data_IF_912127414210
#
_entry.id   IF_912127414210
#
_cell.length_a   1.000
_cell.length_b   1.000
_cell.length_c   1.000
_cell.angle_alpha   90.00
_cell.angle_beta   90.00
_cell.angle_gamma   90.00
#
_symmetry.space_group_name_H-M   'P 1'
#
loop_
_entity.id
_entity.type
_entity.pdbx_description
1 polymer ?
#
# COMPACT_ATOMS: atom_id res chain seq x y z
N UNK A 1 -23.27 -18.07 28.64
CA UNK A 1 -23.80 -18.63 27.51
C UNK A 1 -23.78 -17.44 26.53
N UNK A 2 -22.88 -16.96 25.98
CA UNK A 2 -22.97 -15.89 24.99
C UNK A 2 -22.99 -16.39 23.85
N UNK A 3 -24.08 -16.31 23.24
CA UNK A 3 -24.78 -16.14 21.84
C UNK A 3 -23.99 -16.01 20.90
N UNK A 4 -23.37 -16.27 20.01
CA UNK A 4 -22.64 -16.01 18.47
C UNK A 4 -23.97 -15.64 17.68
N UNK A 5 -23.86 -14.30 17.48
CA UNK A 5 -25.03 -13.78 16.72
C UNK A 5 -24.24 -14.59 15.28
N UNK A 6 -24.88 -15.59 14.55
CA UNK A 6 -24.49 -15.48 13.29
C UNK A 6 -24.37 -14.58 12.53
N UNK A 7 -23.31 -14.60 11.33
CA UNK A 7 -24.36 -12.96 10.46
C UNK A 7 -24.88 -12.83 9.80
N UNK A 8 -25.65 -11.86 9.16
CA UNK A 8 -26.60 -11.72 8.89
C UNK A 8 -26.60 -12.82 7.35
N UNK A 9 -27.48 -13.46 6.63
CA UNK A 9 -27.44 -14.28 6.00
C UNK A 9 -27.02 -13.75 4.35
N UNK A 10 -27.21 -12.56 3.76
CA UNK A 10 -26.36 -11.77 2.82
C UNK A 10 -26.02 -11.00 2.95
N UNK A 11 -24.49 -11.20 4.49
CA UNK A 11 -23.33 -10.19 4.44
C UNK A 11 -22.53 -10.66 3.00
N UNK A 12 -21.89 -10.03 1.75
CA UNK A 12 -21.17 -9.76 0.99
C UNK A 12 -19.82 -9.02 1.54
N UNK A 13 -18.46 -9.35 1.14
CA UNK A 13 -17.39 -8.83 1.72
C UNK A 13 -17.46 -7.76 0.25
N UNK A 14 -17.00 -6.92 0.67
CA UNK A 14 -16.06 -5.78 -0.43
C UNK A 14 -15.12 -6.16 -1.37
N UNK A 15 -15.72 -5.82 -2.92
CA UNK A 15 -14.87 -6.48 -3.76
C UNK A 15 -13.74 -6.90 -3.48
N UNK A 16 -13.14 -7.71 -3.84
CA UNK A 16 -11.50 -8.88 -3.55
C UNK A 16 -11.27 -9.30 -4.70
N UNK A 17 -9.75 -9.76 -4.86
CA UNK A 17 -9.30 -10.32 -5.53
C UNK A 17 -9.74 -10.17 -7.48
N UNK A 18 -10.20 -10.67 -8.39
CA UNK A 18 -10.95 -10.57 -9.85
C UNK A 18 -11.42 -9.38 -9.83
N UNK A 19 -12.61 -9.27 -9.37
CA UNK A 19 -13.77 -8.31 -9.28
C UNK A 19 -12.47 -6.84 -8.84
N UNK A 20 -11.61 -7.06 -7.72
CA UNK A 20 -11.10 -6.02 -7.10
C UNK A 20 -10.13 -5.27 -8.45
N UNK A 21 -9.36 -6.47 -8.70
CA UNK A 21 -8.39 -6.23 -10.18
C UNK A 21 -9.12 -5.47 -11.24
N UNK A 22 -10.30 -5.99 -11.82
CA UNK A 22 -11.13 -5.29 -12.15
C UNK A 22 -11.11 -3.94 -12.10
N UNK A 23 -11.73 -3.71 -11.16
CA UNK A 23 -12.18 -2.25 -10.61
C UNK A 23 -10.78 -1.43 -10.70
N UNK A 24 -9.47 -2.16 -10.81
CA UNK A 24 -8.73 -0.94 -10.85
C UNK A 24 -8.23 -0.92 -12.17
N UNK A 25 -8.52 -1.84 -13.24
CA UNK A 25 -7.93 -1.78 -14.34
C UNK A 25 -9.30 -0.53 -14.91
N UNK A 26 -10.22 -0.60 -14.60
CA UNK A 26 -11.44 0.44 -15.42
C UNK A 26 -11.32 1.34 -14.54
N UNK A 27 -10.41 1.91 -13.51
CA UNK A 27 -10.24 3.21 -12.84
C UNK A 27 -9.03 3.18 -13.49
N UNK A 28 -8.13 2.84 -14.05
CA UNK A 28 -6.86 3.53 -14.36
C UNK A 28 -6.77 3.41 -16.04
N UNK A 29 -7.62 3.19 -16.44
CA UNK A 29 -8.10 3.30 -18.07
C UNK A 29 -9.09 4.39 -18.54
N UNK A 30 -9.85 4.81 -17.11
CA UNK A 30 -10.80 5.49 -16.96
C UNK A 30 -10.08 7.17 -16.79
N UNK A 31 -8.89 6.89 -15.91
CA UNK A 31 -7.97 7.75 -15.40
C UNK A 31 -7.25 8.55 -16.74
N UNK A 32 -6.70 7.36 -17.68
CA UNK A 32 -5.62 7.21 -18.67
C UNK A 32 -6.61 8.06 -19.66
N UNK A 33 -7.78 7.74 -20.39
CA UNK A 33 -8.66 8.66 -20.73
C UNK A 33 -8.94 9.96 -20.94
N UNK A 34 -8.95 10.43 -19.42
CA UNK A 34 -9.32 11.66 -18.82
C UNK A 34 -7.52 12.80 -19.05
N UNK A 35 -6.48 11.70 -18.71
CA UNK A 35 -5.27 12.39 -19.06
C UNK A 35 -5.12 12.71 -20.84
N UNK A 36 -5.26 11.41 -21.28
CA UNK A 36 -5.14 11.59 -22.86
C UNK A 36 -6.37 12.97 -23.58
N UNK A 37 -7.41 13.07 -22.74
CA UNK A 37 -8.57 13.51 -23.55
C UNK A 37 -7.72 15.27 -23.00
N UNK A 38 -7.43 15.46 -21.91
CA UNK A 38 -7.18 16.62 -21.28
C UNK A 38 -5.56 17.01 -22.23
N UNK A 39 -4.80 16.11 -22.26
CA UNK A 39 -2.88 16.33 -23.09
C UNK A 39 -3.71 16.93 -24.92
N UNK A 40 -4.79 16.18 -25.04
CA UNK A 40 -5.52 16.36 -26.61
C UNK A 40 -5.73 17.73 -26.43
N UNK A 41 -6.17 18.04 -25.81
CA UNK A 41 -6.80 19.53 -25.78
C UNK A 41 -5.85 20.51 -25.39
N UNK A 42 -4.92 20.08 -24.51
CA UNK A 42 -3.28 21.28 -24.09
C UNK A 42 -2.68 20.98 -25.47
N UNK A 43 -2.20 20.29 -26.35
CA UNK A 43 -1.94 20.13 -27.72
C UNK A 43 -2.97 20.97 -28.74
N UNK A 44 -3.87 20.89 -28.64
CA UNK A 44 -4.71 21.26 -29.70
C UNK A 44 -4.98 23.00 -29.43
N UNK A 45 -4.64 24.08 -28.17
CA UNK A 45 -4.68 25.01 -27.90
C UNK A 45 -3.46 25.77 -27.53
N UNK A 46 -2.01 24.69 -28.61
CA UNK A 46 -0.58 25.43 -29.28
C UNK A 46 -0.28 25.31 -27.45
N UNK A 47 -0.40 24.03 -26.66
CA UNK A 47 0.07 24.67 -25.09
C UNK A 47 1.60 24.16 -24.88
N UNK A 48 2.78 24.94 -25.82
CA UNK A 48 3.64 25.35 -25.34
C UNK A 48 3.60 26.84 -25.21
N UNK A 49 2.73 27.30 -26.72
CA UNK A 49 2.87 29.08 -26.53
C UNK A 49 1.77 29.50 -25.89
N UNK A 50 0.59 29.00 -25.29
CA UNK A 50 -0.38 29.38 -24.73
C UNK A 50 -1.00 29.52 -23.51
N UNK A 51 -1.16 29.93 -22.52
CA UNK A 51 -1.36 29.90 -21.44
C UNK A 51 -2.53 29.24 -20.93
N UNK A 52 -3.37 28.90 -21.54
CA UNK A 52 -4.44 27.98 -21.63
C UNK A 52 -4.44 26.65 -21.86
N UNK A 53 -3.10 26.44 -22.29
CA UNK A 53 -2.63 24.96 -22.36
C UNK A 53 -1.72 24.57 -21.53
N UNK A 54 -0.99 25.53 -21.23
CA UNK A 54 -0.29 25.33 -19.52
C UNK A 54 -1.54 24.65 -18.46
N UNK A 55 -2.12 25.43 -18.27
CA UNK A 55 -3.74 25.16 -17.67
C UNK A 55 -3.78 23.77 -17.84
N UNK A 56 -4.23 23.07 -18.62
CA UNK A 56 -4.65 21.94 -19.18
C UNK A 56 -3.63 21.13 -18.88
N UNK A 57 -2.78 21.58 -19.19
CA UNK A 57 -1.09 20.43 -18.99
C UNK A 57 -1.00 20.02 -17.40
N UNK A 58 -1.35 21.41 -16.41
CA UNK A 58 -1.48 21.30 -15.38
C UNK A 58 -2.42 20.32 -14.68
N UNK A 59 -3.76 20.39 -15.25
CA UNK A 59 -4.75 19.80 -15.31
C UNK A 59 -4.86 17.98 -15.63
N UNK A 60 -3.72 17.87 -16.45
CA UNK A 60 -3.13 16.41 -16.63
C UNK A 60 -2.25 15.73 -15.45
N UNK A 61 -1.86 16.46 -14.86
CA UNK A 61 -0.92 15.60 -13.90
C UNK A 61 -1.09 15.24 -12.68
N UNK A 62 -2.88 15.73 -12.34
CA UNK A 62 -3.23 14.75 -10.81
C UNK A 62 -3.58 13.59 -11.62
N UNK A 63 -4.38 13.44 -12.56
CA UNK A 63 -4.51 12.20 -13.60
C UNK A 63 -3.42 11.25 -13.84
N UNK A 64 -2.22 11.71 -14.33
CA UNK A 64 -0.83 10.73 -14.44
C UNK A 64 -0.63 10.54 -12.87
N UNK A 65 0.09 11.33 -11.75
CA UNK A 65 0.54 9.96 -10.79
C UNK A 65 -0.96 9.51 -10.22
N UNK A 66 -2.22 9.75 -10.39
CA UNK A 66 -3.12 8.60 -10.23
C UNK A 66 -3.11 7.16 -11.01
N UNK A 67 -3.16 7.31 -11.98
CA UNK A 67 -2.65 6.22 -13.07
C UNK A 67 -1.23 5.69 -12.74
N UNK A 68 -0.39 5.88 -12.65
CA UNK A 68 1.15 5.38 -11.90
C UNK A 68 0.95 5.18 -10.82
N UNK A 69 -0.25 5.61 -9.68
CA UNK A 69 -0.34 4.77 -8.28
C UNK A 69 -1.33 3.35 -8.72
N UNK A 70 -2.40 3.65 -9.65
CA UNK A 70 -3.45 2.12 -10.25
C UNK A 70 -2.08 1.46 -10.52
N UNK A 71 -1.28 1.34 -11.30
CA UNK A 71 -0.31 0.52 -12.41
C UNK A 71 0.14 -0.25 -11.01
N UNK A 72 0.83 0.62 -9.94
CA UNK A 72 1.60 -0.09 -9.35
C UNK A 72 0.70 -1.16 -8.95
N UNK A 73 -0.44 -0.71 -7.95
CA UNK A 73 -1.55 -1.14 -7.26
C UNK A 73 -1.72 -3.01 -8.38
N UNK A 74 -2.45 -2.22 -9.44
CA UNK A 74 -2.48 -3.63 -10.50
C UNK A 74 -1.65 -4.24 -10.65
N UNK A 75 -0.20 -4.01 -11.03
CA UNK A 75 0.83 -4.91 -10.51
C UNK A 75 1.12 -6.15 -9.49
N UNK A 76 1.28 -4.75 -8.60
CA UNK A 76 1.44 -6.02 -7.13
C UNK A 76 -0.25 -6.66 -6.66
N UNK A 77 -1.33 -6.50 -6.95
CA UNK A 77 -2.54 -7.66 -6.93
C UNK A 77 -2.40 -8.83 -7.84
N UNK A 78 -2.28 -8.42 -9.29
CA UNK A 78 -2.35 -9.46 -9.99
C UNK A 78 -1.16 -10.58 -9.85
N UNK A 79 0.27 -9.93 -9.30
CA UNK A 79 0.99 -10.66 -8.84
C UNK A 79 0.74 -11.57 -7.47
N UNK A 80 0.67 -10.88 -6.86
CA UNK A 80 -0.70 -11.23 -5.59
C UNK A 80 -1.30 -12.72 -5.33
N UNK A 81 -2.33 -12.30 -6.69
CA UNK A 81 -3.35 -13.24 -7.00
C UNK A 81 -2.63 -14.67 -7.42
N UNK A 82 -1.65 -14.02 -8.46
CA UNK A 82 -1.21 -15.58 -9.35
C UNK A 82 -0.41 -16.32 -8.28
N UNK A 83 0.41 -15.57 -7.23
CA UNK A 83 1.33 -16.41 -6.88
C UNK A 83 0.52 -17.53 -5.36
N UNK A 84 -0.32 -16.42 -5.07
CA UNK A 84 -1.30 -16.95 -3.61
C UNK A 84 -2.50 -17.85 -3.88
N UNK A 85 -3.16 -17.55 -4.81
CA UNK A 85 -4.34 -18.25 -5.02
C UNK A 85 -4.45 -19.58 -4.47
N UNK A 86 -3.72 -20.45 -4.85
CA UNK A 86 -4.15 -21.96 -3.98
C UNK A 86 -4.29 -22.08 -2.32
N UNK A 87 -3.37 -20.77 -1.97
CA UNK A 87 -3.65 -20.77 -0.40
C UNK A 87 -4.92 -20.02 0.02
N UNK A 88 -5.90 -19.43 -0.89
CA UNK A 88 -7.16 -18.74 -0.81
C UNK A 88 -7.08 -17.36 0.08
N UNK A 89 -5.70 -16.71 -0.90
CA UNK A 89 -5.63 -15.18 -0.55
C UNK A 89 -7.19 -14.39 -0.92
N UNK A 90 -7.13 -13.22 0.16
CA UNK A 90 -8.55 -12.19 -0.23
C UNK A 90 -7.56 -11.08 -0.19
N UNK A 91 -7.46 -10.67 -1.39
CA UNK A 91 -6.74 -9.25 -1.97
C UNK A 91 -7.80 -8.16 -1.66
N UNK A 92 -7.91 -6.91 -0.62
CA UNK A 92 -8.61 -5.43 -1.04
C UNK A 92 -7.94 -4.81 -0.93
N UNK A 93 -8.13 -4.19 -2.06
CA UNK A 93 -7.42 -3.13 -2.79
C UNK A 93 -8.03 -1.90 -2.83
N UNK A 94 -7.31 -0.48 -2.45
CA UNK A 94 -8.21 1.20 -2.02
C UNK A 94 -8.84 0.80 -0.94
N UNK A 95 -8.77 0.62 0.28
CA UNK A 95 -10.00 0.55 1.18
C UNK A 95 -9.74 2.29 1.85
N UNK A 96 -10.91 2.60 1.75
CA UNK A 96 -11.15 3.86 1.85
C UNK A 96 -11.41 4.11 3.75
N UNK A 97 -10.94 4.13 4.15
CA UNK A 97 -10.96 4.26 5.58
C UNK A 97 -11.91 6.03 5.89
N UNK A 98 -12.86 6.41 6.62
CA UNK A 98 -13.36 7.76 7.04
C UNK A 98 -12.24 8.21 7.98
N UNK A 99 -12.06 9.72 7.05
CA UNK A 99 -11.07 10.78 7.22
C UNK A 99 -9.60 10.10 7.23
N UNK A 100 -9.50 9.23 6.64
CA UNK A 100 -7.69 9.13 6.16
C UNK A 100 -6.90 8.31 4.68
N UNK A 101 -6.10 8.67 4.78
CA UNK A 101 -5.64 8.05 3.34
C UNK A 101 -5.84 6.78 3.18
N UNK A 102 -6.59 6.46 1.80
CA UNK A 102 -6.84 4.82 1.42
C UNK A 102 -5.67 3.97 1.42
N UNK A 103 -5.98 2.83 2.35
CA UNK A 103 -4.88 1.72 2.67
C UNK A 103 -4.39 1.71 0.89
N UNK A 104 -3.39 1.34 1.09
CA UNK A 104 -3.26 0.67 -0.28
C UNK A 104 -3.86 -0.52 -0.78
N UNK A 105 -2.92 -1.69 -0.19
CA UNK A 105 -3.59 -2.72 0.01
C UNK A 105 -3.83 -3.62 1.59
N UNK A 106 -4.93 -4.63 1.50
CA UNK A 106 -5.30 -5.17 2.72
C UNK A 106 -5.28 -6.28 2.42
N UNK A 107 -4.49 -7.57 2.66
CA UNK A 107 -4.61 -8.73 2.35
C UNK A 107 -4.74 -9.76 3.86
N UNK A 108 -5.88 -11.27 3.18
CA UNK A 108 -6.44 -11.64 4.40
C UNK A 108 -5.89 -13.28 4.04
N UNK A 109 -5.09 -13.44 4.62
CA UNK A 109 -5.42 -15.26 4.30
C UNK A 109 -6.14 -15.83 5.91
N UNK A 110 -7.24 -16.17 5.55
CA UNK A 110 -8.11 -16.60 6.21
C UNK A 110 -8.12 -17.86 7.57
N UNK A 111 -7.73 -17.12 8.62
CA UNK A 111 -7.37 -18.13 10.01
C UNK A 111 -5.88 -18.36 9.82
N UNK A 112 -5.04 -17.40 8.65
CA UNK A 112 -3.46 -17.68 9.15
C UNK A 112 -3.29 -16.49 9.37
N UNK A 113 -3.35 -14.86 8.64
CA UNK A 113 -2.20 -14.50 8.95
C UNK A 113 -3.32 -12.81 8.13
N UNK A 114 -3.25 -11.50 8.71
CA UNK A 114 -3.38 -10.36 8.02
C UNK A 114 -2.24 -9.75 7.61
N UNK A 115 -2.44 -8.41 6.59
CA UNK A 115 -1.00 -7.85 6.40
C UNK A 115 -1.71 -6.56 5.35
N UNK A 116 -1.38 -5.60 6.25
CA UNK A 116 -1.37 -4.10 5.57
C UNK A 116 -0.02 -3.40 4.78
N UNK A 117 -0.66 -3.31 3.43
CA UNK A 117 0.47 -3.32 2.57
C UNK A 117 0.88 -1.95 2.07
N UNK A 118 1.28 -1.03 2.58
CA UNK A 118 1.43 0.84 1.68
C UNK A 118 2.47 0.46 0.97
N UNK A 119 2.24 1.09 -0.68
CA UNK A 119 2.78 1.24 -1.64
C UNK A 119 3.35 2.71 -1.39
N UNK A 120 4.74 3.16 -1.81
CA UNK A 120 5.18 4.22 -1.98
C UNK A 120 5.93 4.70 -2.55
N UNK A 121 6.52 5.57 -3.39
CA UNK A 121 7.50 6.09 -4.19
C UNK A 121 7.55 7.49 -4.04
N UNK A 122 8.39 8.29 -3.80
CA UNK A 122 9.21 9.48 -3.66
C UNK A 122 10.32 10.17 -4.48
N UNK A 123 10.05 9.21 -6.07
CA UNK A 123 11.47 9.42 -6.75
C UNK A 123 12.75 8.99 -6.19
N UNK A 124 13.63 9.19 -7.34
CA UNK A 124 15.40 9.14 -7.16
C UNK A 124 15.57 9.68 -5.70
N UNK A 125 15.13 8.61 -4.71
CA UNK A 125 15.28 9.20 -3.31
C UNK A 125 15.87 7.82 -1.93
N UNK A 126 16.44 8.60 -1.03
CA UNK A 126 16.63 6.87 -0.18
C UNK A 126 15.88 7.81 1.33
N UNK A 127 15.13 6.78 1.75
CA UNK A 127 14.39 6.90 2.81
C UNK A 127 15.28 6.15 4.04
N UNK A 128 15.71 7.12 5.08
CA UNK A 128 16.46 6.89 6.56
C UNK A 128 15.29 7.19 7.48
N UNK A 129 16.03 6.39 8.76
CA UNK A 129 14.61 6.57 9.65
C UNK A 129 15.91 7.06 10.98
N UNK A 130 14.87 7.96 11.13
CA UNK A 130 15.30 8.83 12.68
C UNK A 130 15.08 8.45 13.93
N UNK A 131 15.94 7.26 14.16
CA UNK A 131 15.44 6.81 15.49
C UNK A 131 15.54 7.53 16.73
N UNK A 132 16.01 8.65 16.95
CA UNK A 132 15.81 9.90 17.67
C UNK A 132 14.23 10.09 18.06
N UNK A 133 13.96 10.38 16.85
CA UNK A 133 12.41 11.15 16.44
C UNK A 133 11.57 9.95 16.26
N UNK A 134 11.87 8.91 15.98
CA UNK A 134 10.99 7.73 15.47
C UNK A 134 10.38 8.08 13.86
N UNK A 135 11.17 8.95 13.01
CA UNK A 135 10.21 9.21 11.81
C UNK A 135 11.30 8.95 10.70
N UNK A 136 10.46 8.74 9.89
CA UNK A 136 10.84 8.93 8.15
C UNK A 136 11.58 10.48 7.41
N UNK A 137 12.49 10.02 7.20
CA UNK A 137 12.86 11.27 6.69
C UNK A 137 13.51 10.73 4.90
N UNK A 138 13.78 11.63 4.08
CA UNK A 138 13.67 11.51 2.41
C UNK A 138 14.95 11.91 2.47
N UNK A 139 16.06 11.43 1.51
CA UNK A 139 16.93 12.26 1.08
C UNK A 139 16.86 12.20 -0.34
N UNK A 140 16.78 13.46 -0.90
CA UNK A 140 16.71 12.93 -2.51
C UNK A 140 18.13 12.99 -3.09
N UNK A 141 18.65 12.53 -4.35
CA UNK A 141 19.82 12.29 -4.42
C UNK A 141 20.44 13.79 -4.83
N UNK A 142 19.69 14.75 -5.95
CA UNK A 142 20.34 15.75 -6.30
C UNK A 142 20.10 17.00 -5.02
N UNK A 143 19.33 16.73 -4.00
CA UNK A 143 19.38 17.50 -2.74
C UNK A 143 20.16 17.50 -1.61
N UNK A 144 21.21 18.24 -0.90
CA UNK A 144 21.71 18.20 0.23
C UNK A 144 20.56 18.40 1.40
N UNK A 145 20.00 17.76 1.37
CA UNK A 145 18.52 17.86 3.04
C UNK A 145 17.83 16.29 3.32
N UNK A 146 17.74 16.26 4.82
CA UNK A 146 16.82 15.39 4.51
C UNK A 146 15.51 16.21 5.25
N UNK A 147 14.26 15.54 3.76
CA UNK A 147 12.59 16.17 4.46
C UNK A 147 12.02 15.15 5.20
N UNK A 148 11.21 15.34 6.25
CA UNK A 148 10.30 14.63 7.04
C UNK A 148 9.39 14.21 5.96
N UNK A 149 9.21 12.94 6.06
CA UNK A 149 7.83 11.84 5.58
C UNK A 149 6.56 12.50 5.79
N UNK A 150 6.08 13.26 5.47
CA UNK A 150 4.62 13.84 5.98
C UNK A 150 3.59 13.08 4.36
N UNK A 151 2.66 12.48 5.37
CA UNK A 151 2.36 11.98 6.76
C UNK A 151 3.18 10.81 6.75
N UNK A 152 3.19 10.28 7.64
CA UNK A 152 4.07 9.36 8.27
C UNK A 152 3.72 7.67 8.27
N UNK A 153 4.62 6.94 6.95
CA UNK A 153 3.68 5.74 6.51
C UNK A 153 3.65 4.69 8.06
N UNK A 154 4.49 4.82 8.57
CA UNK A 154 4.52 4.03 9.87
C UNK A 154 3.58 4.35 10.95
N UNK A 155 2.50 5.46 11.01
CA UNK A 155 1.29 6.12 11.49
C UNK A 155 0.69 5.16 10.96
N UNK A 156 0.67 5.85 9.74
CA UNK A 156 -0.86 5.48 8.66
C UNK A 156 -0.87 3.98 9.00
N UNK A 157 -0.27 2.88 8.92
CA UNK A 157 -0.11 1.54 8.87
C UNK A 157 -0.65 0.92 9.80
N UNK A 158 -0.05 1.48 11.69
CA UNK A 158 -1.34 1.46 12.87
C UNK A 158 -2.33 1.88 12.47
N UNK A 159 -2.70 2.99 12.46
CA UNK A 159 -3.88 3.68 12.44
C UNK A 159 -4.76 2.64 11.53
N UNK A 160 -4.28 2.10 10.56
CA UNK A 160 -5.29 1.10 9.68
C UNK A 160 -5.51 -0.18 10.56
N UNK A 161 -4.73 -0.70 11.14
CA UNK A 161 -4.73 -2.07 11.96
C UNK A 161 -6.01 -1.63 12.88
N UNK A 162 -5.83 -0.16 13.74
CA UNK A 162 -6.95 -0.02 14.58
C UNK A 162 -8.05 0.37 13.71
N UNK A 163 -8.17 0.83 12.71
CA UNK A 163 -9.40 0.66 11.94
C UNK A 163 -10.23 -0.40 11.40
N UNK A 164 -9.32 -1.22 11.04
CA UNK A 164 -10.14 -2.76 10.91
C UNK A 164 -10.81 -3.22 11.72
N UNK A 165 -10.06 -3.11 13.62
CA UNK A 165 -10.51 -3.77 14.61
C UNK A 165 -11.55 -3.73 14.38
N UNK A 166 -12.44 -1.84 14.58
CA UNK A 166 -13.20 -1.61 14.35
C UNK A 166 -14.43 -1.89 13.65
N UNK A 167 -13.90 -2.05 12.23
CA UNK A 167 -14.60 -2.22 11.02
C UNK A 167 -14.33 -4.03 10.52
N UNK A 168 -14.31 -4.71 12.12
CA UNK A 168 -13.81 -6.01 10.77
C UNK A 168 -15.03 -6.76 10.80
N UNK A 169 -16.33 -6.44 10.62
CA UNK A 169 -17.52 -7.08 10.57
C UNK A 169 -17.91 -6.90 8.98
N UNK A 170 -17.21 -5.60 8.43
CA UNK A 170 -16.94 -5.41 6.72
C UNK A 170 -16.29 -6.50 6.07
N UNK A 171 -15.33 -7.30 6.99
CA UNK A 171 -14.90 -8.41 6.34
C UNK A 171 -15.32 -9.76 6.84
N UNK A 172 -16.27 -10.00 7.44
CA UNK A 172 -16.81 -10.79 7.89
C UNK A 172 -15.91 -11.85 8.88
N UNK A 173 -14.97 -10.74 10.02
CA UNK A 173 -14.63 -11.49 10.60
C UNK A 173 -14.87 -11.55 12.40
N UNK A 174 -14.98 -12.48 13.25
CA UNK A 174 -15.17 -12.57 14.00
C UNK A 174 -14.34 -11.57 14.96
N UNK A 175 -14.45 -11.09 15.52
CA UNK A 175 -13.43 -10.78 17.43
C UNK A 175 -12.28 -11.54 17.57
N UNK A 176 -12.35 -13.00 17.80
CA UNK A 176 -11.35 -13.47 17.88
C UNK A 176 -10.74 -13.52 16.49
N UNK A 177 -10.32 -13.44 15.77
CA UNK A 177 -9.90 -13.46 14.50
C UNK A 177 -9.40 -12.25 14.15
N UNK A 178 -10.07 -11.34 14.51
CA UNK A 178 -9.03 -10.10 14.57
C UNK A 178 -7.93 -9.92 15.60
N UNK A 179 -8.05 -10.17 16.76
CA UNK A 179 -7.24 -10.61 17.96
C UNK A 179 -5.87 -11.57 17.92
N UNK A 180 -6.57 -12.74 17.74
CA UNK A 180 -5.69 -13.71 17.83
C UNK A 180 -4.71 -13.88 16.11
N UNK A 181 -5.51 -13.48 15.49
CA UNK A 181 -5.00 -13.60 13.70
C UNK A 181 -3.45 -12.46 13.77
N UNK A 182 -1.97 -13.19 13.78
CA UNK A 182 -1.01 -12.32 13.32
C UNK A 182 -1.45 -10.95 12.14
N UNK A 183 -1.02 -10.24 12.65
CA UNK A 183 -1.24 -8.66 11.67
C UNK A 183 0.36 -8.11 11.29
N UNK A 184 0.39 -7.97 10.29
CA UNK A 184 2.09 -7.67 9.62
C UNK A 184 1.61 -6.34 9.00
N UNK A 185 2.36 -5.44 9.09
CA UNK A 185 2.05 -3.74 8.50
C UNK A 185 3.59 -3.93 7.82
N UNK A 186 3.52 -3.37 6.90
CA UNK A 186 4.85 -3.68 5.65
C UNK A 186 4.40 -2.38 4.52
N UNK A 187 5.48 -1.47 4.71
CA UNK A 187 5.95 -0.43 3.78
C UNK A 187 6.49 -0.67 2.71
N UNK A 188 6.17 -1.26 1.26
CA UNK A 188 6.60 -1.26 0.21
C UNK A 188 7.22 -0.10 -0.57
N UNK A 189 8.16 0.12 -0.76
CA UNK A 189 9.44 0.87 -1.40
C UNK A 189 9.35 0.74 -2.79
N UNK A 190 8.99 1.50 -3.48
CA UNK A 190 8.50 1.53 -5.17
C UNK A 190 9.46 2.14 -5.78
N UNK A 191 10.40 1.54 -6.91
CA UNK A 191 11.68 1.70 -7.57
C UNK A 191 10.96 3.11 -8.08
N UNK A 192 11.81 4.35 -8.30
CA UNK A 192 13.26 4.35 -7.56
C UNK A 192 13.44 4.55 -6.48
N UNK A 193 12.28 4.73 -5.36
CA UNK A 193 12.66 5.36 -3.62
C UNK A 193 13.34 3.91 -3.57
N UNK A 194 14.20 4.07 -2.20
CA UNK A 194 15.07 2.95 -1.73
C UNK A 194 15.10 3.32 -0.50
N UNK A 195 15.65 2.22 0.82
CA UNK A 195 15.92 2.49 1.88
C UNK A 195 17.21 2.90 1.70
N UNK A 196 17.69 3.61 2.72
CA UNK A 196 18.98 4.07 2.77
C UNK A 196 20.01 2.70 2.91
N UNK A 197 21.40 2.52 2.95
CA UNK A 197 21.86 1.23 2.91
C UNK A 197 22.80 1.82 4.04
N UNK A 198 22.80 2.47 5.21
CA UNK A 198 23.57 3.29 6.26
C UNK A 198 22.59 3.22 7.29
N UNK A 199 21.42 2.17 7.47
CA UNK A 199 20.71 2.21 8.85
C UNK A 199 21.39 1.30 9.49
N UNK A 200 20.73 1.42 10.78
CA UNK A 200 22.09 0.55 11.87
C UNK A 200 21.63 -0.74 12.42
N UNK A 201 22.86 -1.76 12.45
CA UNK A 201 22.30 -3.48 12.37
C UNK A 201 20.82 -3.54 12.96
N UNK A 202 21.13 -3.33 14.17
CA UNK A 202 19.53 -3.44 14.74
C UNK A 202 18.52 -3.33 14.56
N UNK A 203 17.97 -2.43 13.67
CA UNK A 203 17.44 -2.12 12.98
C UNK A 203 16.90 -2.94 11.87
N UNK A 204 17.27 -4.51 11.72
CA UNK A 204 17.20 -4.96 11.06
C UNK A 204 16.79 -6.50 11.36
N UNK A 205 16.06 -7.35 11.22
CA UNK A 205 15.47 -8.32 11.81
C UNK A 205 15.35 -9.46 10.97
N UNK A 206 15.82 -10.53 10.52
CA UNK A 206 15.69 -11.82 10.19
C UNK A 206 14.38 -12.74 9.81
N UNK A 207 13.65 -12.57 8.52
CA UNK A 207 12.59 -13.63 8.42
C UNK A 207 12.76 -14.71 7.35
N UNK A 208 12.75 -15.64 7.68
CA UNK A 208 13.28 -16.89 6.84
C UNK A 208 14.75 -16.44 6.22
N UNK A 209 14.97 -16.40 5.00
CA UNK A 209 16.07 -16.14 4.50
C UNK A 209 16.27 -14.45 4.58
N UNK A 210 15.32 -13.89 4.21
CA UNK A 210 15.65 -12.10 4.55
C UNK A 210 15.79 -11.78 5.64
N UNK A 211 16.73 -10.40 5.49
CA UNK A 211 17.69 -9.11 6.18
C UNK A 211 16.58 -7.73 6.06
N UNK A 212 15.66 -8.19 6.63
CA UNK A 212 14.17 -7.07 6.41
C UNK A 212 14.18 -5.84 7.73
N UNK A 213 14.60 -4.62 7.39
CA UNK A 213 13.89 -3.43 8.20
C UNK A 213 13.00 -3.44 8.76
N UNK A 214 12.64 -3.88 10.39
CA UNK A 214 11.83 -3.86 11.06
C UNK A 214 12.03 -2.41 12.24
N UNK A 215 11.09 -1.45 11.51
CA UNK A 215 10.61 -0.34 12.29
C UNK A 215 10.02 -0.11 13.40
N UNK A 216 10.24 0.75 14.39
CA UNK A 216 9.43 0.58 15.57
C UNK A 216 8.72 1.68 15.58
N UNK A 217 7.46 1.81 16.01
CA UNK A 217 6.94 3.92 16.67
C UNK A 217 5.47 3.03 17.12
N UNK A 218 4.40 2.97 16.09
CA UNK A 218 3.18 2.42 16.72
C UNK A 218 3.23 0.54 16.25
N UNK A 219 3.93 -0.16 16.91
CA UNK A 219 4.22 -1.43 16.90
C UNK A 219 5.42 -1.14 15.77
N UNK A 220 5.41 -3.19 15.03
CA UNK A 220 6.72 -3.08 14.13
C UNK A 220 5.62 -2.84 12.33
N UNK A 221 6.76 -1.87 11.96
CA UNK A 221 6.47 -2.22 10.43
C UNK A 221 7.78 -2.42 9.86
N UNK A 222 7.76 -3.19 8.50
CA UNK A 222 8.99 -4.04 7.93
C UNK A 222 8.29 -3.13 6.62
N UNK A 223 9.88 -2.48 6.54
CA UNK A 223 10.01 -2.14 5.11
C UNK A 223 10.95 -2.81 4.37
N UNK A 224 10.37 -2.51 3.17
CA UNK A 224 11.12 -3.60 1.65
C UNK A 224 10.79 -3.02 0.45
N UNK A 225 11.34 -3.15 -0.51
CA UNK A 225 11.71 -3.24 -2.08
C UNK A 225 10.51 -4.07 -2.75
N UNK A 226 10.17 -3.44 -3.78
CA UNK A 226 8.71 -3.97 -4.65
C UNK A 226 8.79 -5.37 -5.02
N UNK A 227 10.47 -5.58 -5.26
CA UNK A 227 11.05 -6.85 -5.77
C UNK A 227 10.74 -8.05 -4.79
N UNK A 228 11.17 -7.75 -2.99
CA UNK A 228 10.99 -8.46 -2.12
C UNK A 228 9.17 -8.91 -1.88
N UNK A 229 8.59 -8.22 -2.21
CA UNK A 229 7.30 -8.54 -1.64
C UNK A 229 6.49 -9.90 -1.76
N UNK A 230 6.75 -10.56 -2.58
CA UNK A 230 6.29 -12.45 -2.69
C UNK A 230 7.46 -13.41 -1.80
N UNK A 231 8.33 -13.09 -1.69
CA UNK A 231 9.52 -13.86 -0.56
C UNK A 231 9.01 -13.23 1.00
N UNK A 232 8.98 -11.86 0.99
CA UNK A 232 8.37 -11.45 2.27
C UNK A 232 7.01 -12.68 2.70
N UNK A 233 6.51 -12.06 1.78
CA UNK A 233 4.68 -13.12 2.01
C UNK A 233 4.84 -14.39 2.67
N UNK A 234 5.69 -15.11 1.61
CA UNK A 234 6.20 -16.78 2.06
C UNK A 234 6.74 -16.79 3.04
N UNK A 235 8.02 -15.81 3.43
CA UNK A 235 8.95 -15.88 4.96
C UNK A 235 7.42 -15.88 5.78
N UNK A 236 6.89 -14.70 5.75
CA UNK A 236 5.94 -14.75 7.07
C UNK A 236 4.86 -15.64 6.87
N UNK A 237 4.43 -16.35 5.83
CA UNK A 237 3.15 -17.56 5.93
C UNK A 237 4.22 -18.38 6.87
N UNK A 238 5.17 -18.76 5.97
CA UNK A 238 5.81 -20.28 7.05
C UNK A 238 6.58 -19.90 8.62
N UNK A 239 6.20 -18.58 8.77
CA UNK A 239 6.33 -18.62 10.63
C UNK A 239 5.08 -18.86 11.10
N UNK A 240 3.83 -18.42 10.04
CA UNK A 240 2.74 -19.19 11.32
C UNK A 240 1.88 -20.18 11.00
N UNK A 241 2.22 -20.69 9.65
CA UNK A 241 1.86 -22.39 9.59
C UNK A 241 2.20 -23.43 10.66
#
# INVERSE_FOLDING_TARGET
MTTVKDPPTDFQLPPHNEPALEMLREAKDYASTQALAAGAAALATGGIIHPFGWVLFGLAYKPLIRIQKLARLEKLTALLLNEFKSQGIQVFPVLKPEDKNPIDLFIRFPRKTHLFISIRSRGDSQVVYNEKREILQVKKKDKNGLTTWKPCPLVELSDYERWLTKNRDLFGMSSKEVTKTPTGKVLVLWSPTQAASDHNPHLYSEMGSMKILALRRKGTTFVIQEEEVTEFIKAWLAKYE
#
